data_IF_002975933545
#
_entry.id   IF_002975933545
#
_cell.length_a   1.000
_cell.length_b   1.000
_cell.length_c   1.000
_cell.angle_alpha   90.00
_cell.angle_beta   90.00
_cell.angle_gamma   90.00
#
_symmetry.space_group_name_H-M   'P 1'
#
loop_
_entity.id
_entity.type
_entity.pdbx_description
1 polymer ?
#
# COMPACT_ATOMS: atom_id res chain seq x y z
N UNK A 1 0.87 -5.43 -35.81
CA UNK A 1 0.02 -5.77 -34.52
C UNK A 1 0.57 -7.09 -33.77
N UNK A 2 0.73 -7.87 -34.21
CA UNK A 2 1.43 -9.09 -33.66
C UNK A 2 3.38 -8.83 -32.52
N UNK A 3 3.95 -7.43 -33.14
CA UNK A 3 4.76 -7.37 -32.43
C UNK A 3 4.72 -6.44 -31.02
N UNK A 4 3.26 -5.41 -31.35
CA UNK A 4 2.90 -4.98 -29.77
C UNK A 4 2.41 -5.89 -29.20
N UNK A 5 1.54 -7.03 -29.54
CA UNK A 5 1.02 -7.93 -28.29
C UNK A 5 2.26 -8.84 -27.80
N UNK A 6 3.02 -9.29 -28.91
CA UNK A 6 4.63 -9.91 -27.94
C UNK A 6 5.20 -8.97 -26.75
N UNK A 7 5.30 -7.73 -27.16
CA UNK A 7 5.93 -7.00 -26.30
C UNK A 7 5.07 -6.68 -24.99
N UNK A 8 3.78 -6.29 -25.00
CA UNK A 8 3.00 -6.53 -23.80
C UNK A 8 3.37 -7.70 -23.02
N UNK A 9 3.24 -8.56 -23.56
CA UNK A 9 2.88 -10.35 -22.71
C UNK A 9 4.51 -10.22 -21.96
N UNK A 10 5.76 -9.78 -22.97
CA UNK A 10 7.27 -9.76 -22.59
C UNK A 10 6.73 -8.94 -21.42
N UNK A 11 6.51 -8.12 -21.05
CA UNK A 11 6.05 -6.67 -20.36
C UNK A 11 5.35 -7.38 -18.95
N UNK A 12 4.43 -7.83 -18.95
CA UNK A 12 3.78 -8.85 -18.00
C UNK A 12 4.94 -9.70 -17.53
N UNK A 13 5.05 -10.55 -18.37
CA UNK A 13 6.33 -11.49 -17.62
C UNK A 13 7.39 -10.69 -16.55
N UNK A 14 7.68 -9.66 -17.34
CA UNK A 14 8.83 -9.02 -16.59
C UNK A 14 8.55 -8.39 -15.57
N UNK A 15 7.21 -7.80 -15.36
CA UNK A 15 6.59 -6.73 -13.94
C UNK A 15 6.48 -8.68 -13.28
N UNK A 16 5.91 -9.72 -13.70
CA UNK A 16 5.51 -11.14 -12.53
C UNK A 16 7.10 -11.62 -12.15
N UNK A 17 8.32 -11.70 -12.96
CA UNK A 17 9.21 -11.55 -12.10
C UNK A 17 10.05 -11.06 -11.22
N UNK A 18 9.81 -9.73 -11.47
CA UNK A 18 10.45 -8.29 -11.23
C UNK A 18 9.45 -8.54 -9.65
N UNK A 19 8.18 -8.56 -9.51
CA UNK A 19 7.12 -9.07 -8.58
C UNK A 19 7.69 -9.89 -7.70
N UNK A 20 8.16 -11.10 -7.97
CA UNK A 20 8.61 -12.42 -7.10
C UNK A 20 9.98 -12.04 -6.91
N UNK A 21 11.31 -11.20 -7.57
CA UNK A 21 12.67 -10.55 -6.41
C UNK A 21 11.89 -9.72 -5.23
N UNK A 22 11.60 -8.89 -5.68
CA UNK A 22 10.78 -7.83 -4.66
C UNK A 22 10.33 -8.32 -3.74
N UNK A 23 9.05 -9.07 -3.85
CA UNK A 23 8.61 -10.19 -2.62
C UNK A 23 9.95 -10.62 -1.49
N UNK A 24 10.20 -11.96 -2.30
CA UNK A 24 11.67 -12.44 -1.57
C UNK A 24 12.76 -11.37 -1.15
N UNK A 25 13.12 -10.43 -1.32
CA UNK A 25 13.76 -9.50 -1.59
C UNK A 25 12.97 -8.65 0.26
N UNK A 26 11.97 -8.02 0.09
CA UNK A 26 11.41 -7.71 1.09
C UNK A 26 11.47 -8.83 2.09
N UNK A 27 10.86 -9.90 2.05
CA UNK A 27 10.75 -10.63 2.59
C UNK A 27 12.14 -11.44 4.04
N UNK A 28 13.31 -10.79 2.96
CA UNK A 28 14.80 -10.97 3.37
C UNK A 28 15.08 -9.87 4.09
N UNK A 29 14.97 -8.68 3.90
CA UNK A 29 14.89 -7.52 4.65
C UNK A 29 14.07 -7.66 5.99
N UNK A 30 12.56 -8.10 5.84
CA UNK A 30 11.85 -8.22 7.41
C UNK A 30 12.67 -9.23 7.98
N UNK A 31 13.51 -10.64 7.35
CA UNK A 31 14.08 -11.39 8.69
C UNK A 31 15.32 -11.13 8.93
N UNK A 32 15.77 -10.36 8.07
CA UNK A 32 17.59 -9.57 8.55
C UNK A 32 16.92 -8.06 9.51
N UNK A 33 15.97 -7.43 9.32
CA UNK A 33 15.48 -6.61 10.83
C UNK A 33 14.86 -7.17 11.65
N UNK A 34 14.40 -8.49 11.86
CA UNK A 34 13.95 -9.10 13.00
C UNK A 34 15.37 -10.14 13.88
N UNK A 35 16.13 -10.21 13.39
CA UNK A 35 17.34 -11.15 13.44
C UNK A 35 18.10 -10.03 14.15
N UNK A 36 18.06 -9.18 13.58
CA UNK A 36 19.45 -7.90 14.17
C UNK A 36 21.07 -8.44 13.61
N UNK A 37 20.85 -9.46 12.58
CA UNK A 37 21.99 -10.10 11.71
C UNK A 37 21.51 -10.87 10.67
N UNK A 38 22.32 -11.45 9.46
CA UNK A 38 21.62 -12.14 8.10
C UNK A 38 22.92 -13.28 8.50
N UNK A 39 23.30 -13.75 9.59
CA UNK A 39 24.25 -14.80 9.45
C UNK A 39 23.57 -16.27 9.80
N UNK A 40 22.75 -16.39 10.04
CA UNK A 40 22.09 -17.67 9.86
C UNK A 40 21.72 -17.99 8.70
N UNK A 41 21.11 -16.94 7.88
CA UNK A 41 20.18 -16.97 6.64
C UNK A 41 21.67 -17.25 5.52
N UNK A 42 22.94 -16.07 5.81
CA UNK A 42 23.55 -16.53 4.81
C UNK A 42 24.23 -17.87 4.74
N UNK A 43 24.45 -18.55 5.98
CA UNK A 43 25.34 -19.60 5.86
C UNK A 43 24.19 -21.04 5.49
N UNK A 44 22.67 -20.86 5.82
CA UNK A 44 21.73 -21.63 5.22
C UNK A 44 21.98 -21.87 3.74
N UNK A 45 22.17 -20.46 2.86
CA UNK A 45 22.56 -20.06 1.85
C UNK A 45 23.56 -21.00 1.20
N UNK A 46 24.68 -20.65 1.83
CA UNK A 46 25.79 -21.10 1.64
C UNK A 46 26.26 -22.70 2.10
N UNK A 47 25.26 -23.09 2.60
CA UNK A 47 25.06 -24.35 2.97
C UNK A 47 24.53 -25.59 1.82
N UNK A 48 22.98 -24.67 1.21
CA UNK A 48 22.64 -24.84 -0.22
C UNK A 48 23.27 -25.15 -1.42
N UNK A 49 24.15 -23.80 -1.62
CA UNK A 49 25.10 -23.52 -2.90
C UNK A 49 26.25 -24.62 -2.56
N UNK A 50 27.11 -24.33 -1.92
CA UNK A 50 28.81 -24.30 -1.56
C UNK A 50 28.56 -26.13 -0.77
N UNK A 51 27.98 -26.39 0.22
CA UNK A 51 28.01 -27.36 1.40
C UNK A 51 29.15 -27.22 2.18
N UNK A 52 28.95 -27.67 3.62
CA UNK A 52 29.82 -27.31 4.75
C UNK A 52 28.78 -26.81 5.64
N UNK A 53 28.03 -27.60 6.59
CA UNK A 53 27.73 -27.44 7.83
C UNK A 53 28.62 -26.96 9.20
N UNK A 54 29.93 -27.09 8.77
CA UNK A 54 30.11 -26.48 10.47
C UNK A 54 31.75 -26.32 10.26
N UNK A 55 32.13 -24.93 10.92
CA UNK A 55 33.43 -24.51 10.63
C UNK A 55 34.81 -25.46 11.33
N UNK A 56 35.65 -25.59 10.90
CA UNK A 56 37.06 -26.70 11.38
C UNK A 56 37.47 -26.09 12.77
N UNK A 57 37.56 -25.22 12.93
CA UNK A 57 37.43 -24.96 14.59
C UNK A 57 36.50 -24.77 15.75
N UNK A 58 36.68 -25.60 16.53
CA UNK A 58 35.80 -25.62 17.66
C UNK A 58 35.13 -24.67 18.11
N UNK A 59 35.92 -23.73 18.40
CA UNK A 59 35.84 -21.82 19.21
C UNK A 59 34.88 -21.10 18.18
N UNK A 60 35.22 -21.23 17.10
CA UNK A 60 34.32 -20.00 15.66
C UNK A 60 33.40 -20.77 15.31
N UNK A 61 33.01 -22.39 15.62
CA UNK A 61 31.84 -22.86 15.68
C UNK A 61 31.24 -22.79 17.30
N UNK A 62 31.82 -22.90 18.01
CA UNK A 62 31.07 -22.17 19.36
C UNK A 62 30.05 -21.31 19.11
N UNK A 63 31.68 -20.15 18.74
CA UNK A 63 30.68 -18.57 18.57
C UNK A 63 29.68 -18.80 17.69
N UNK A 64 29.85 -19.30 16.94
CA UNK A 64 28.64 -18.95 15.57
C UNK A 64 27.28 -19.90 15.84
N UNK A 65 27.08 -20.88 16.83
CA UNK A 65 26.10 -21.60 17.05
C UNK A 65 25.53 -20.53 18.23
N UNK A 66 26.07 -19.52 19.09
CA UNK A 66 26.22 -18.76 19.69
C UNK A 66 25.29 -17.97 19.06
N UNK A 67 25.89 -17.34 17.84
CA UNK A 67 25.13 -16.08 17.10
C UNK A 67 23.94 -16.72 16.41
N UNK A 68 24.08 -17.75 16.22
CA UNK A 68 22.94 -18.41 15.76
C UNK A 68 21.36 -18.41 16.73
N UNK A 69 21.98 -18.80 17.74
CA UNK A 69 20.79 -19.38 18.97
C UNK A 69 20.19 -17.73 19.60
N UNK A 70 21.00 -16.50 19.39
CA UNK A 70 20.18 -15.34 19.43
C UNK A 70 19.64 -14.87 18.57
N UNK A 71 19.79 -15.20 17.13
CA UNK A 71 19.09 -14.49 16.31
C UNK A 71 17.79 -15.41 16.19
N UNK A 72 17.45 -16.69 16.73
CA UNK A 72 16.49 -17.40 16.44
C UNK A 72 15.80 -17.05 17.16
N UNK A 73 16.23 -16.36 18.30
CA UNK A 73 15.55 -16.14 19.66
C UNK A 73 14.95 -14.52 19.11
N UNK A 74 15.63 -14.05 18.57
CA UNK A 74 15.00 -12.50 17.96
C UNK A 74 14.21 -12.85 16.99
N UNK A 75 14.24 -13.78 16.31
CA UNK A 75 13.38 -14.20 15.50
C UNK A 75 11.94 -14.32 15.77
N UNK A 76 11.84 -15.44 16.82
CA UNK A 76 10.76 -15.98 17.07
C UNK A 76 10.03 -15.02 18.34
N UNK A 77 10.78 -14.38 18.89
CA UNK A 77 10.20 -13.16 20.31
C UNK A 77 10.48 -12.02 19.63
N UNK A 78 10.69 -11.50 18.41
CA UNK A 78 10.99 -10.48 18.23
C UNK A 78 11.61 -8.95 18.63
N UNK A 79 12.76 -9.68 19.47
CA UNK A 79 13.27 -8.71 20.59
C UNK A 79 14.49 -8.52 19.72
N UNK A 80 15.73 -7.51 20.07
CA UNK A 80 16.63 -7.21 19.68
C UNK A 80 18.05 -7.65 20.77
N UNK A 81 18.18 -8.68 20.85
CA UNK A 81 19.15 -9.36 22.01
C UNK A 81 20.35 -9.07 20.91
N UNK A 82 21.76 -8.63 21.72
CA UNK A 82 22.76 -8.89 21.39
C UNK A 82 23.72 -10.37 21.55
N UNK A 83 23.48 -10.34 22.60
CA UNK A 83 24.26 -11.60 23.12
C UNK A 83 23.08 -12.62 24.25
N UNK A 84 23.80 -13.68 24.65
CA UNK A 84 23.17 -14.71 25.25
C UNK A 84 22.69 -14.15 26.43
N UNK A 85 23.41 -13.57 27.17
CA UNK A 85 23.52 -13.00 28.68
C UNK A 85 22.12 -11.84 28.61
N UNK A 86 22.28 -11.46 27.66
CA UNK A 86 20.73 -10.03 27.50
C UNK A 86 19.64 -10.84 27.50
N UNK A 87 19.51 -12.12 26.69
CA UNK A 87 18.08 -13.19 26.73
C UNK A 87 17.92 -13.66 27.77
N UNK A 88 19.14 -13.92 29.01
CA UNK A 88 18.98 -14.70 30.23
C UNK A 88 18.37 -13.16 31.13
N UNK A 89 19.00 -12.59 30.91
CA UNK A 89 18.48 -11.35 31.69
C UNK A 89 17.36 -11.12 31.22
N UNK A 90 16.67 -10.65 30.40
CA UNK A 90 15.25 -10.78 29.79
C UNK A 90 13.92 -11.73 30.69
N UNK A 91 14.65 -13.32 30.51
CA UNK A 91 13.80 -14.27 31.16
C UNK A 91 13.68 -14.41 32.44
N UNK A 92 15.04 -13.85 32.72
CA UNK A 92 14.63 -13.07 34.46
C UNK A 92 13.90 -12.43 35.16
N UNK A 93 14.03 -11.23 34.00
CA UNK A 93 13.56 -10.05 34.65
C UNK A 93 11.82 -10.24 34.32
N UNK A 94 11.42 -11.17 33.04
CA UNK A 94 9.72 -11.23 32.92
C UNK A 94 9.69 -12.00 34.03
N UNK A 95 10.31 -13.59 34.65
CA UNK A 95 9.78 -14.29 35.74
C UNK A 95 9.61 -13.45 36.98
N UNK A 96 11.04 -12.20 37.51
CA UNK A 96 10.57 -11.63 38.23
C UNK A 96 9.34 -10.55 38.27
N UNK A 97 8.85 -10.11 37.08
CA UNK A 97 8.29 -9.53 37.12
C UNK A 97 6.57 -9.81 37.04
N UNK A 98 6.88 -11.29 36.88
CA UNK A 98 5.74 -11.89 36.62
C UNK A 98 4.98 -11.22 35.07
N UNK A 99 5.86 -10.89 34.33
CA UNK A 99 5.11 -10.54 32.81
C UNK A 99 5.13 -12.00 31.85
N UNK A 100 4.17 -12.30 30.63
CA UNK A 100 4.22 -13.07 29.83
C UNK A 100 5.34 -12.60 28.61
N UNK A 101 6.02 -12.82 27.98
CA UNK A 101 6.80 -12.44 27.38
C UNK A 101 6.52 -11.90 25.95
N UNK A 102 5.30 -12.83 25.80
CA UNK A 102 4.28 -11.69 24.87
C UNK A 102 3.55 -10.75 24.74
N UNK A 103 3.47 -9.82 25.68
CA UNK A 103 3.81 -8.34 26.03
C UNK A 103 5.07 -7.80 25.80
N UNK A 104 6.35 -7.94 26.28
CA UNK A 104 7.67 -7.53 25.06
C UNK A 104 7.49 -7.67 23.95
N UNK A 105 7.09 -8.79 23.47
CA UNK A 105 7.30 -9.29 21.51
C UNK A 105 6.47 -8.33 20.93
N UNK A 106 4.69 -8.02 21.94
CA UNK A 106 3.91 -7.14 20.83
C UNK A 106 4.16 -6.02 20.90
N UNK A 107 5.07 -5.20 22.12
CA UNK A 107 6.02 -3.79 22.38
C UNK A 107 6.34 -3.51 21.38
N UNK A 108 7.43 -4.63 20.13
CA UNK A 108 8.51 -4.78 19.48
C UNK A 108 8.77 -2.89 19.28
N UNK A 109 10.04 -2.80 19.86
CA UNK A 109 10.83 -1.59 19.52
C UNK A 109 10.72 -0.15 20.77
N UNK A 110 9.83 -0.59 21.81
CA UNK A 110 9.03 0.27 22.78
C UNK A 110 9.58 -0.83 24.17
N UNK A 111 10.85 -1.83 24.02
CA UNK A 111 11.07 -2.35 24.93
C UNK A 111 12.74 -2.34 24.70
N UNK A 112 13.66 -2.04 25.59
CA UNK A 112 14.97 -1.75 25.38
C UNK A 112 15.31 -3.05 26.34
N UNK A 113 16.05 -4.79 25.38
CA UNK A 113 16.51 -5.02 26.24
C UNK A 113 17.81 -5.27 27.23
N UNK A 114 18.91 -4.39 26.46
CA UNK A 114 19.73 -4.04 27.20
C UNK A 114 19.61 -3.52 28.83
N UNK A 115 18.45 -2.70 28.76
CA UNK A 115 18.47 -1.58 30.05
C UNK A 115 17.38 -2.44 30.71
N UNK A 116 16.61 -3.35 30.06
CA UNK A 116 15.15 -3.82 30.65
C UNK A 116 14.48 -2.53 30.40
N UNK A 117 13.85 -1.69 29.71
CA UNK A 117 13.06 -0.91 30.38
C UNK A 117 12.67 -0.43 28.97
N UNK A 118 11.05 -0.37 29.44
CA UNK A 118 9.74 -0.20 28.51
C UNK A 118 9.96 1.71 27.88
N UNK A 119 9.61 2.09 26.90
CA UNK A 119 9.60 3.17 26.25
C UNK A 119 7.72 3.57 26.07
N UNK A 120 7.33 4.86 26.76
CA UNK A 120 6.40 5.20 27.02
C UNK A 120 5.77 5.93 25.51
N UNK A 121 4.74 5.53 24.81
CA UNK A 121 4.52 6.34 23.69
C UNK A 121 3.82 7.16 23.55
N UNK A 122 4.04 8.63 23.01
CA UNK A 122 3.70 9.46 22.98
C UNK A 122 1.76 10.28 22.68
N UNK A 123 0.85 10.03 23.59
CA UNK A 123 -0.57 10.51 23.07
C UNK A 123 -0.32 11.18 21.68
N UNK A 124 0.22 12.21 21.72
CA UNK A 124 0.40 13.04 20.36
C UNK A 124 0.60 13.02 19.31
N UNK A 125 2.23 11.70 19.34
CA UNK A 125 2.16 10.59 18.06
C UNK A 125 1.31 10.10 17.20
N UNK A 126 -0.01 9.31 18.41
CA UNK A 126 -0.70 8.57 17.62
C UNK A 126 -1.96 9.59 17.05
N UNK A 127 -2.42 10.13 17.76
CA UNK A 127 -2.86 11.45 16.92
C UNK A 127 -2.04 11.95 15.33
N UNK A 128 -1.12 11.99 15.45
CA UNK A 128 -0.47 12.42 14.20
C UNK A 128 -0.41 11.55 13.54
N UNK A 129 0.29 9.86 13.92
CA UNK A 129 -0.36 8.76 12.48
C UNK A 129 -1.90 8.74 12.32
N UNK A 130 -2.44 8.56 13.08
CA UNK A 130 -3.66 8.87 12.26
C UNK A 130 -4.41 9.87 11.48
N UNK A 131 -3.74 11.20 11.65
CA UNK A 131 -4.49 12.00 11.15
C UNK A 131 -3.10 11.81 9.47
N UNK A 132 -2.24 11.63 9.69
CA UNK A 132 -1.53 11.03 8.39
C UNK A 132 -2.33 10.01 7.57
N UNK A 133 -2.51 9.08 8.30
CA UNK A 133 -3.55 7.74 7.43
C UNK A 133 -4.78 8.57 6.57
N UNK A 134 -5.30 9.42 7.17
CA UNK A 134 -6.83 10.56 6.54
C UNK A 134 -6.22 10.89 5.49
N UNK A 135 -5.27 11.55 6.15
CA UNK A 135 -4.97 12.78 4.86
C UNK A 135 -4.22 11.53 3.58
N UNK A 136 -3.56 10.84 3.94
CA UNK A 136 -3.26 10.00 2.70
C UNK A 136 -3.81 9.05 2.08
N UNK A 137 -5.01 8.47 2.88
CA UNK A 137 -6.47 7.82 2.20
C UNK A 137 -7.20 9.34 1.53
N UNK A 138 -7.67 10.12 2.07
CA UNK A 138 -8.06 11.04 1.14
C UNK A 138 -7.23 11.66 -0.71
N UNK A 139 -6.31 11.65 -0.02
CA UNK A 139 -5.16 12.60 -1.00
C UNK A 139 -5.51 11.12 -2.45
N UNK A 140 -5.20 10.12 -1.97
CA UNK A 140 -4.97 8.95 -3.00
C UNK A 140 -6.01 7.97 -3.45
N UNK A 141 -7.07 8.16 -3.06
CA UNK A 141 -8.53 8.16 -3.44
C UNK A 141 -8.62 8.00 -4.61
N UNK A 142 -8.23 9.27 -5.16
CA UNK A 142 -8.72 9.39 -6.30
C UNK A 142 -8.12 8.81 -7.65
N UNK A 143 -6.80 8.02 -7.02
CA UNK A 143 -6.11 7.68 -8.20
C UNK A 143 -7.07 6.01 -8.47
N UNK A 144 -7.72 5.91 -7.02
CA UNK A 144 -8.35 4.57 -7.21
C UNK A 144 -9.42 4.76 -7.62
N UNK A 145 -10.26 5.65 -7.92
CA UNK A 145 -11.37 5.93 -8.52
C UNK A 145 -10.85 6.21 -10.73
N UNK A 146 -9.79 7.14 -10.30
CA UNK A 146 -9.68 6.28 -11.78
C UNK A 146 -8.63 5.32 -12.32
N UNK A 147 -8.21 4.01 -11.70
CA UNK A 147 -7.66 2.91 -11.58
C UNK A 147 -9.29 1.84 -11.99
N UNK A 148 -10.00 2.18 -10.89
CA UNK A 148 -11.34 1.02 -11.14
C UNK A 148 -12.59 1.67 -12.42
N UNK A 149 -12.43 2.59 -12.40
CA UNK A 149 -13.96 3.10 -13.40
C UNK A 149 -13.69 2.77 -14.78
N UNK A 150 -14.77 1.92 -15.46
CA UNK A 150 -14.80 1.74 -16.73
C UNK A 150 -15.34 2.96 -17.34
N UNK A 151 -14.36 3.84 -17.18
CA UNK A 151 -15.03 5.26 -17.77
C UNK A 151 -13.23 6.02 -18.28
N UNK A 152 -13.39 6.39 -19.61
CA UNK A 152 -12.14 7.56 -19.69
C UNK A 152 -12.61 9.11 -19.04
N UNK A 153 -11.90 9.18 -18.50
CA UNK A 153 -11.63 10.85 -18.12
C UNK A 153 -11.04 11.45 -18.99
N UNK A 154 -12.04 12.16 -19.57
CA UNK A 154 -11.32 13.31 -20.76
C UNK A 154 -12.08 14.66 -20.91
N UNK A 155 -10.95 15.42 -21.33
CA UNK A 155 -11.44 16.76 -21.08
C UNK A 155 -11.98 17.65 -22.22
N UNK A 156 -13.69 18.11 -22.67
CA UNK A 156 -13.64 18.61 -23.53
C UNK A 156 -12.90 19.82 -23.82
N UNK A 157 -12.90 19.72 -25.05
CA UNK A 157 -11.96 21.05 -25.30
C UNK A 157 -12.79 22.73 -25.39
N UNK A 158 -13.93 22.61 -26.08
CA UNK A 158 -15.01 23.45 -26.30
C UNK A 158 -15.01 24.04 -23.99
N UNK A 159 -15.82 23.34 -23.43
CA UNK A 159 -15.77 24.02 -22.31
C UNK A 159 -14.37 23.71 -21.14
N UNK A 160 -13.49 23.30 -21.46
CA UNK A 160 -12.50 23.16 -20.50
C UNK A 160 -12.84 21.97 -19.46
N UNK A 161 -13.86 21.02 -19.37
CA UNK A 161 -14.66 20.48 -18.43
C UNK A 161 -14.03 19.43 -18.51
N UNK A 162 -14.28 18.96 -17.17
CA UNK A 162 -13.19 16.96 -16.99
C UNK A 162 -14.88 16.35 -17.14
N UNK A 163 -14.81 15.38 -17.95
CA UNK A 163 -16.00 14.18 -17.97
C UNK A 163 -15.39 12.79 -17.93
N UNK A 164 -16.37 11.80 -17.77
CA UNK A 164 -16.12 10.55 -17.59
C UNK A 164 -16.99 10.04 -18.70
N UNK A 165 -16.24 9.15 -19.49
CA UNK A 165 -16.85 8.32 -20.96
C UNK A 165 -16.58 7.26 -21.28
N UNK A 166 -17.86 6.23 -21.63
CA UNK A 166 -17.45 5.53 -22.35
C UNK A 166 -18.23 4.90 -23.41
N UNK A 167 -18.79 4.13 -23.82
CA UNK A 167 -19.16 3.80 -25.22
C UNK A 167 -20.72 3.62 -24.83
N UNK A 168 -21.05 3.95 -23.86
CA UNK A 168 -22.87 3.89 -22.84
C UNK A 168 -23.22 5.20 -22.43
N UNK A 169 -22.20 5.34 -21.71
CA UNK A 169 -22.66 6.63 -20.70
C UNK A 169 -21.37 8.19 -20.31
N UNK A 170 -21.88 8.88 -20.50
CA UNK A 170 -21.04 10.40 -20.20
C UNK A 170 -21.66 11.00 -18.96
N UNK A 171 -20.85 11.27 -17.75
CA UNK A 171 -21.19 11.80 -16.88
C UNK A 171 -20.48 12.71 -16.65
N UNK A 172 -20.20 13.82 -15.53
CA UNK A 172 -19.94 15.16 -15.05
C UNK A 172 -18.95 14.35 -13.98
N UNK A 173 -17.82 14.57 -13.84
CA UNK A 173 -16.76 14.48 -13.04
C UNK A 173 -16.58 15.52 -11.60
N UNK A 174 -15.65 15.18 -10.73
CA UNK A 174 -15.59 15.96 -9.50
C UNK A 174 -14.69 17.17 -10.25
N UNK A 175 -14.00 16.97 -11.14
CA UNK A 175 -13.13 17.91 -11.49
C UNK A 175 -13.53 18.95 -12.89
N UNK A 176 -14.91 19.03 -12.98
CA UNK A 176 -15.56 20.17 -13.61
C UNK A 176 -14.99 21.74 -13.10
N UNK A 177 -15.21 22.30 -14.22
CA UNK A 177 -14.85 24.27 -14.67
C UNK A 177 -14.95 24.99 -12.88
N UNK A 178 -15.18 24.55 -11.88
CA UNK A 178 -15.88 24.98 -10.45
C UNK A 178 -15.08 23.97 -9.45
N UNK A 179 -13.38 25.07 -9.40
CA UNK A 179 -12.88 25.03 -8.28
C UNK A 179 -13.11 24.28 -6.80
N UNK A 180 -14.98 24.70 -6.34
CA UNK A 180 -15.12 24.89 -5.21
C UNK A 180 -16.05 23.95 -4.87
N UNK A 181 -16.09 22.91 -4.18
CA UNK A 181 -17.21 21.84 -4.32
C UNK A 181 -19.05 22.03 -3.86
N UNK A 182 -19.52 23.72 -3.60
CA UNK A 182 -20.26 23.84 -3.41
C UNK A 182 -21.49 24.14 -4.51
N UNK A 183 -20.78 24.08 -5.71
CA UNK A 183 -21.17 24.18 -7.25
C UNK A 183 -21.59 23.28 -8.04
N UNK A 184 -21.75 21.38 -8.03
CA UNK A 184 -21.13 20.90 -8.63
C UNK A 184 -22.73 20.40 -9.13
N UNK A 185 -22.80 20.73 -10.74
CA UNK A 185 -24.19 19.70 -11.49
C UNK A 185 -23.93 18.52 -11.58
N UNK A 186 -23.81 17.77 -10.87
CA UNK A 186 -24.28 16.13 -10.93
C UNK A 186 -25.07 15.84 -12.68
N UNK A 187 -24.66 15.68 -13.38
CA UNK A 187 -25.57 14.85 -14.50
C UNK A 187 -24.75 13.80 -15.32
N UNK A 188 -25.56 13.21 -16.07
CA UNK A 188 -25.75 11.73 -16.58
C UNK A 188 -26.15 11.62 -17.91
N UNK A 189 -25.67 11.62 -19.13
CA UNK A 189 -26.29 10.87 -20.14
C UNK A 189 -26.18 9.74 -21.19
N UNK A 190 -26.94 8.81 -21.18
CA UNK A 190 -26.82 7.95 -21.57
C UNK A 190 -27.45 8.02 -22.76
N UNK A 191 -26.32 6.69 -23.70
CA UNK A 191 -26.60 6.78 -25.37
C UNK A 191 -28.04 6.57 -25.81
N UNK A 192 -29.26 5.99 -25.02
CA UNK A 192 -30.79 5.86 -24.69
C UNK A 192 -31.08 7.27 -24.94
N UNK A 193 -30.63 8.32 -24.37
CA UNK A 193 -31.20 9.24 -24.30
C UNK A 193 -30.83 10.47 -25.56
N UNK A 194 -29.61 10.10 -26.12
CA UNK A 194 -29.25 10.42 -27.10
C UNK A 194 -29.59 10.16 -28.28
N UNK A 195 -30.43 8.88 -28.22
CA UNK A 195 -31.45 8.13 -29.39
C UNK A 195 -32.77 8.70 -29.48
N UNK A 196 -33.83 9.00 -27.99
CA UNK A 196 -35.04 9.57 -27.72
C UNK A 196 -35.29 11.04 -28.63
N UNK A 197 -36.21 10.25 -29.59
CA UNK A 197 -36.47 11.67 -30.29
C UNK A 197 -37.54 13.30 -29.25
N UNK A 198 -37.91 12.57 -28.03
CA UNK A 198 -37.99 13.69 -26.96
C UNK A 198 -36.20 14.08 -26.60
N UNK A 199 -35.76 14.20 -26.92
CA UNK A 199 -34.38 14.66 -26.24
C UNK A 199 -33.72 15.95 -26.76
N UNK A 200 -34.41 17.46 -25.93
CA UNK A 200 -33.69 18.27 -25.79
C UNK A 200 -32.26 18.33 -25.22
N UNK A 201 -31.45 18.70 -26.44
CA UNK A 201 -29.69 19.05 -26.01
C UNK A 201 -30.10 20.03 -25.25
N UNK A 202 -30.76 21.41 -25.44
CA UNK A 202 -30.40 22.71 -25.30
C UNK A 202 -30.88 22.76 -23.76
N UNK A 203 -32.19 22.03 -22.94
CA UNK A 203 -32.67 22.11 -21.91
C UNK A 203 -31.19 21.34 -21.34
N UNK A 204 -31.01 20.44 -21.79
CA UNK A 204 -29.86 19.28 -21.32
C UNK A 204 -28.17 20.29 -21.17
N UNK A 205 -28.41 20.82 -21.84
CA UNK A 205 -26.77 21.34 -22.07
C UNK A 205 -27.08 22.71 -20.72
N UNK A 206 -27.50 23.41 -20.45
CA UNK A 206 -28.14 24.57 -19.92
C UNK A 206 -27.93 23.61 -18.14
N UNK A 207 -28.70 22.82 -18.22
CA UNK A 207 -28.43 21.88 -16.63
C UNK A 207 -26.89 21.34 -16.76
N UNK A 208 -26.60 20.49 -17.58
CA UNK A 208 -24.83 20.36 -17.39
C UNK A 208 -23.96 21.00 -17.31
N UNK A 209 -24.46 22.67 -17.78
CA UNK A 209 -23.45 23.55 -17.66
C UNK A 209 -22.21 22.76 -18.71
N UNK A 210 -22.67 22.81 -19.73
CA UNK A 210 -21.79 22.11 -21.42
C UNK A 210 -22.09 22.89 -22.51
N UNK A 211 -21.91 23.20 -23.12
CA UNK A 211 -22.10 23.78 -24.54
C UNK A 211 -23.15 22.41 -25.73
N UNK A 212 -24.19 22.84 -26.04
CA UNK A 212 -24.74 22.19 -26.71
C UNK A 212 -23.87 21.33 -27.54
N UNK A 213 -22.98 21.83 -28.45
CA UNK A 213 -21.55 21.33 -29.51
C UNK A 213 -21.17 20.24 -28.61
N UNK A 214 -20.64 20.12 -27.22
CA UNK A 214 -20.34 19.13 -26.34
C UNK A 214 -21.27 18.11 -26.63
N UNK A 215 -22.60 18.11 -26.32
CA UNK A 215 -23.19 17.10 -26.06
C UNK A 215 -23.71 16.50 -27.40
N UNK A 216 -23.72 17.36 -28.84
CA UNK A 216 -23.66 16.42 -29.93
C UNK A 216 -22.44 15.56 -30.14
N UNK A 217 -21.41 15.77 -30.04
CA UNK A 217 -20.25 15.36 -29.94
C UNK A 217 -20.53 14.09 -29.33
N UNK A 218 -20.60 13.82 -27.90
CA UNK A 218 -20.92 12.96 -27.27
C UNK A 218 -21.93 11.84 -27.59
N UNK A 219 -22.60 12.45 -27.99
CA UNK A 219 -24.30 11.43 -28.95
C UNK A 219 -23.95 10.84 -30.06
N UNK A 220 -23.08 11.74 -30.84
CA UNK A 220 -22.35 11.15 -32.22
C UNK A 220 -21.19 9.84 -32.05
N UNK A 221 -20.49 10.28 -30.68
CA UNK A 221 -19.76 8.92 -30.30
C UNK A 221 -20.73 7.84 -30.23
N UNK A 222 -21.13 8.01 -29.29
CA UNK A 222 -22.77 6.57 -28.65
C UNK A 222 -22.94 6.15 -30.05
N UNK A 223 -23.36 6.42 -31.14
CA UNK A 223 -24.03 5.84 -32.67
C UNK A 223 -23.10 5.84 -33.16
N UNK A 224 -21.73 6.30 -33.59
CA UNK A 224 -20.91 5.94 -34.52
C UNK A 224 -19.97 5.07 -34.22
N UNK A 225 -19.79 5.14 -32.87
CA UNK A 225 -18.75 4.08 -31.94
C UNK A 225 -16.98 4.37 -32.85
N UNK A 226 -17.02 5.87 -32.92
CA UNK A 226 -16.24 6.64 -33.81
C UNK A 226 -14.54 6.44 -33.09
N UNK A 227 -15.18 7.44 -31.35
CA UNK A 227 -14.10 7.24 -30.14
C UNK A 227 -13.39 5.55 -29.36
N UNK A 228 -14.73 5.06 -29.78
CA UNK A 228 -14.68 3.66 -28.72
C UNK A 228 -13.00 3.01 -28.36
N UNK A 229 -12.27 3.13 -29.28
CA UNK A 229 -10.68 2.42 -29.81
C UNK A 229 -9.66 3.23 -28.73
N UNK A 230 -10.27 4.38 -28.98
CA UNK A 230 -9.61 5.85 -28.22
C UNK A 230 -9.96 5.75 -26.88
N UNK A 231 -11.06 5.55 -26.60
CA UNK A 231 -11.48 5.58 -24.84
C UNK A 231 -10.77 3.94 -24.69
N UNK A 232 -11.02 3.30 -25.09
CA UNK A 232 -10.90 1.75 -24.26
C UNK A 232 -9.00 1.89 -24.35
N UNK A 233 -8.36 2.82 -25.15
CA UNK A 233 -6.92 2.80 -25.27
C UNK A 233 -6.33 3.92 -23.87
N UNK A 234 -7.61 4.85 -23.57
CA UNK A 234 -7.30 5.43 -22.05
C UNK A 234 -7.41 4.96 -20.83
N UNK A 235 -8.74 4.09 -20.99
CA UNK A 235 -9.15 3.17 -19.84
C UNK A 235 -8.23 2.44 -19.92
N UNK A 236 -7.54 1.66 -20.74
CA UNK A 236 -6.30 0.88 -20.41
C UNK A 236 -4.97 1.63 -19.37
N UNK A 237 -4.80 2.45 -19.63
CA UNK A 237 -3.66 3.67 -19.19
C UNK A 237 -4.31 4.18 -17.85
N UNK A 238 -4.93 4.38 -17.72
CA UNK A 238 -6.02 4.69 -16.93
C UNK A 238 -5.89 3.87 -15.43
N UNK A 239 -6.02 2.59 -15.98
CA UNK A 239 -5.89 1.37 -15.17
C UNK A 239 -4.41 1.22 -14.08
N UNK A 240 -3.21 1.58 -14.95
CA UNK A 240 -2.27 1.72 -14.57
C UNK A 240 -1.94 2.97 -13.34
N UNK A 241 -2.61 3.50 -13.02
CA UNK A 241 -3.18 4.35 -11.50
C UNK A 241 -3.21 2.94 -10.47
N UNK A 242 -3.61 2.42 -10.59
CA UNK A 242 -3.65 0.96 -9.47
C UNK A 242 -2.29 0.87 -8.90
N UNK A 243 -1.09 1.29 -9.28
CA UNK A 243 -0.09 1.66 -9.08
C UNK A 243 0.31 2.46 -7.95
N UNK A 244 -0.29 3.36 -8.26
CA UNK A 244 -0.26 4.65 -7.22
C UNK A 244 -1.37 4.29 -6.33
N UNK A 245 -2.23 3.82 -6.52
CA UNK A 245 -3.32 3.26 -5.83
C UNK A 245 -3.05 2.19 -4.50
N UNK A 246 -2.10 1.26 -4.83
CA UNK A 246 -1.69 0.75 -3.91
C UNK A 246 -0.61 0.96 -2.80
N UNK A 247 -0.31 1.89 -3.03
CA UNK A 247 0.52 2.81 -1.69
C UNK A 247 -0.39 3.23 -0.22
N UNK A 248 -1.65 4.04 -0.76
CA UNK A 248 -2.12 4.18 0.62
C UNK A 248 -2.39 2.97 1.38
N UNK A 249 -2.68 1.48 1.04
CA UNK A 249 -3.29 0.29 1.01
C UNK A 249 -2.27 -0.01 2.21
N UNK A 250 -0.46 -0.05 1.32
CA UNK A 250 0.70 -0.36 2.08
C UNK A 250 0.97 0.29 3.24
N UNK A 251 0.72 1.75 3.27
CA UNK A 251 0.89 3.06 4.49
C UNK A 251 -0.34 2.39 5.22
N UNK A 252 -1.49 2.25 5.49
CA UNK A 252 -2.18 2.30 6.14
C UNK A 252 -2.16 0.51 7.10
N UNK A 253 -1.39 0.25 6.06
CA UNK A 253 -1.44 -1.33 6.96
C UNK A 253 0.17 -0.91 8.04
N UNK A 254 0.66 -0.60 6.93
CA UNK A 254 1.92 -0.29 8.28
C UNK A 254 1.37 0.96 9.59
N UNK A 255 0.85 1.81 8.98
CA UNK A 255 -0.16 2.74 10.03
C UNK A 255 -0.26 2.00 11.39
N UNK A 256 -1.40 0.71 10.59
CA UNK A 256 -2.45 -0.14 11.84
C UNK A 256 -1.25 -0.97 12.74
N UNK A 257 -0.28 -1.54 12.17
CA UNK A 257 0.68 -2.37 12.68
C UNK A 257 1.41 -1.30 13.95
N UNK A 258 1.63 0.03 13.72
CA UNK A 258 1.98 0.95 14.26
C UNK A 258 1.60 1.64 15.19
N UNK A 259 0.27 1.79 15.55
CA UNK A 259 -0.29 2.05 16.70
C UNK A 259 -1.23 0.20 17.34
N UNK A 260 -1.27 -0.57 16.78
CA UNK A 260 -1.20 -1.85 17.67
C UNK A 260 0.04 -2.03 18.50
N UNK A 261 1.29 -2.11 17.89
CA UNK A 261 2.32 -1.91 18.36
C UNK A 261 2.93 -0.44 19.79
N UNK A 262 2.20 0.60 19.51
CA UNK A 262 1.99 1.46 20.59
C UNK A 262 1.11 1.67 21.61
N UNK A 263 0.05 0.60 21.62
CA UNK A 263 -0.87 -0.05 22.23
C UNK A 263 -0.68 -0.69 23.26
N UNK A 264 0.64 -1.88 22.75
CA UNK A 264 0.90 -2.90 23.51
C UNK A 264 2.11 -2.20 24.49
N UNK A 265 2.71 -1.44 23.69
CA UNK A 265 3.91 -0.64 24.46
C UNK A 265 3.04 0.08 25.47
N UNK A 266 2.57 0.99 25.34
CA UNK A 266 1.74 1.25 26.35
C UNK A 266 0.98 0.79 27.73
N UNK A 267 0.29 -0.97 27.14
CA UNK A 267 0.11 -1.87 27.96
C UNK A 267 1.30 -1.86 29.16
N UNK A 268 2.46 -2.84 28.37
CA UNK A 268 3.45 -3.30 28.89
C UNK A 268 4.09 -2.09 29.70
N UNK A 269 4.44 -1.08 29.66
CA UNK A 269 4.61 0.27 30.57
C UNK A 269 3.63 0.47 31.93
N UNK A 270 2.32 0.47 31.59
CA UNK A 270 2.09 0.71 32.94
C UNK A 270 1.91 -0.59 33.74
N UNK A 271 2.28 -1.96 33.20
CA UNK A 271 2.06 -3.28 33.66
C UNK A 271 3.59 -3.54 34.61
N UNK A 272 4.64 -3.09 33.98
CA UNK A 272 6.01 -2.75 34.53
C UNK A 272 6.08 -1.99 35.75
N UNK A 273 5.15 -0.97 35.81
CA UNK A 273 5.53 0.80 36.69
C UNK A 273 3.87 -0.10 38.02
N UNK A 274 3.06 -0.09 37.42
CA UNK A 274 1.87 -0.29 38.24
C UNK A 274 2.54 -1.86 39.38
N UNK A 275 3.44 -2.71 38.94
CA UNK A 275 3.93 -3.84 39.96
C UNK A 275 5.18 -3.91 40.53
#
# INVERSE_FOLDING_TARGET
MESLISSIWNFDGLINSALIFVTFGLLGVFLWKRAGSAYSLLNRLWEFCLGGKTFHDGKINAYFNERNDVERFNVLFNVGARNKEEIKSLINWTKKKNIDIRHVTAAKGWFEISTLKAIKPLFIANVGVFVSCVLTMLLLSNFMLLALKPSALVRLGDDKSWVWINDHIAESSIWTNNYLPLNWTEWKLDKKQCESEDFDKTVFSEKAGISVRSVDRICENFSSGSLSDTLNNIIKNQKLAWVLAIYPFIFTIICFFSLLRRGAASKLYNEVHNS
#
